data_IF_585762423473
#
_entry.id   IF_585762423473
#
_cell.length_a   1.000
_cell.length_b   1.000
_cell.length_c   1.000
_cell.angle_alpha   90.00
_cell.angle_beta   90.00
_cell.angle_gamma   90.00
#
_symmetry.space_group_name_H-M   'P 1'
#
loop_
_entity.id
_entity.type
_entity.pdbx_description
1 polymer ?
#
# COMPACT_ATOMS: atom_id res chain seq x y z
N UNK A 1 -4.64 20.30 -2.76
CA UNK A 1 -5.55 20.00 -3.78
C UNK A 1 -6.20 18.30 -2.77
N UNK A 2 -7.24 17.86 -2.20
CA UNK A 2 -7.63 16.61 -2.10
C UNK A 2 -7.11 15.72 -2.64
N UNK A 3 -7.08 14.35 -2.27
CA UNK A 3 -6.84 12.79 -3.21
C UNK A 3 -8.23 11.99 -2.68
N UNK A 4 -9.22 12.62 -2.01
CA UNK A 4 -10.24 11.97 -1.56
C UNK A 4 -10.90 11.92 -2.99
N UNK A 5 -12.22 10.54 -2.69
CA UNK A 5 -12.77 10.31 -3.91
C UNK A 5 -11.70 9.97 -5.43
N UNK A 6 -10.68 10.14 -5.64
CA UNK A 6 -9.56 9.98 -6.38
C UNK A 6 -9.45 8.56 -6.14
N UNK A 7 -9.25 8.10 -7.68
CA UNK A 7 -8.81 6.28 -7.86
C UNK A 7 -7.41 6.96 -6.64
N UNK A 8 -6.55 5.52 -6.31
CA UNK A 8 -5.19 5.41 -6.00
C UNK A 8 -4.71 5.01 -6.92
N UNK A 9 -3.17 5.69 -7.26
CA UNK A 9 -2.52 5.37 -8.35
C UNK A 9 -1.63 4.07 -8.31
N UNK A 10 -1.62 3.19 -9.66
CA UNK A 10 -1.51 1.70 -9.42
C UNK A 10 -0.11 1.58 -9.04
N UNK A 11 0.52 0.76 -8.42
CA UNK A 11 1.90 0.29 -7.57
C UNK A 11 1.95 -1.23 -7.48
N UNK A 12 3.12 -1.34 -7.82
CA UNK A 12 3.90 -2.67 -7.41
C UNK A 12 5.28 -2.75 -6.85
N UNK A 13 4.86 -3.14 -5.33
CA UNK A 13 6.18 -3.50 -4.20
C UNK A 13 6.94 -4.48 -4.18
N UNK A 14 8.00 -4.87 -3.82
CA UNK A 14 8.64 -5.89 -3.30
C UNK A 14 8.06 -6.13 -2.01
N UNK A 15 7.60 -7.35 -1.19
CA UNK A 15 7.14 -7.73 -0.13
C UNK A 15 7.94 -8.71 0.92
N UNK A 16 7.88 -8.55 1.83
CA UNK A 16 8.64 -9.16 3.14
C UNK A 16 8.61 -10.61 2.68
N UNK A 17 7.19 -11.10 2.12
CA UNK A 17 7.44 -12.52 1.87
C UNK A 17 8.17 -13.03 0.74
N UNK A 18 8.57 -11.76 -0.07
CA UNK A 18 9.79 -12.29 -1.03
C UNK A 18 8.78 -12.42 -2.59
N UNK A 19 7.21 -11.83 -2.72
CA UNK A 19 6.59 -11.58 -3.62
C UNK A 19 6.64 -10.10 -3.89
N UNK A 20 6.35 -10.08 -5.53
CA UNK A 20 5.62 -8.84 -5.90
C UNK A 20 4.57 -8.72 -5.21
N UNK A 21 3.51 -7.40 -4.82
CA UNK A 21 1.90 -7.24 -4.72
C UNK A 21 2.04 -6.03 -5.09
N UNK A 22 0.73 -5.88 -6.12
CA UNK A 22 0.23 -5.12 -6.61
C UNK A 22 -1.01 -4.71 -6.09
N UNK A 23 -1.15 -3.25 -6.38
CA UNK A 23 -2.74 -2.96 -6.21
C UNK A 23 -3.81 -3.60 -6.78
N UNK A 24 -3.71 -3.96 -7.53
CA UNK A 24 -4.78 -4.46 -8.82
C UNK A 24 -5.15 -6.05 -7.81
N UNK A 25 -3.96 -6.64 -7.00
CA UNK A 25 -4.20 -7.96 -6.87
C UNK A 25 -5.12 -8.05 -5.38
N UNK A 26 -5.86 -6.68 -5.18
CA UNK A 26 -6.97 -6.73 -4.07
C UNK A 26 -7.96 -5.73 -4.20
N UNK A 27 -8.23 -5.73 -6.10
CA UNK A 27 -9.80 -4.98 -6.50
C UNK A 27 -10.57 -5.92 -5.47
N UNK A 28 -11.90 -5.27 -4.79
CA UNK A 28 -12.85 -6.02 -4.60
C UNK A 28 -13.11 -6.05 -3.10
N UNK A 29 -12.07 -5.49 -2.13
CA UNK A 29 -11.75 -5.48 -0.76
C UNK A 29 -11.28 -3.96 -0.41
N UNK A 30 -12.05 -3.80 0.34
CA UNK A 30 -11.31 -2.69 1.41
C UNK A 30 -10.32 -2.52 1.79
N UNK A 31 -9.01 -2.04 1.21
CA UNK A 31 -7.73 -2.10 1.48
C UNK A 31 -7.02 -0.48 2.09
N UNK A 32 -6.28 -0.62 3.00
CA UNK A 32 -5.97 0.32 3.55
C UNK A 32 -4.13 0.40 3.52
N UNK A 33 -3.96 1.42 3.02
CA UNK A 33 -2.31 1.49 2.47
C UNK A 33 -1.93 2.29 3.70
N UNK A 34 -0.66 1.52 4.77
CA UNK A 34 -0.24 2.57 6.19
C UNK A 34 1.64 2.65 5.76
N UNK A 35 1.71 4.55 6.06
CA UNK A 35 2.93 4.37 5.70
C UNK A 35 3.52 4.73 7.01
N UNK A 36 4.96 3.90 7.77
CA UNK A 36 5.26 4.10 8.69
C UNK A 36 7.03 4.44 8.62
N UNK A 37 7.30 5.72 9.55
CA UNK A 37 9.47 5.88 8.99
C UNK A 37 9.71 4.90 8.66
N UNK A 38 9.87 3.31 9.50
CA UNK A 38 11.44 2.83 10.04
C UNK A 38 10.86 1.44 10.61
N UNK A 39 11.67 0.77 10.20
CA UNK A 39 11.08 -1.04 11.31
C UNK A 39 12.35 -0.96 12.22
N UNK A 40 11.52 -1.24 13.06
CA UNK A 40 12.44 -1.45 14.68
C UNK A 40 12.72 -0.41 15.26
N UNK A 41 11.87 0.81 15.57
CA UNK A 41 12.19 2.31 15.99
C UNK A 41 11.01 1.80 17.16
N UNK A 42 11.47 2.48 18.37
CA UNK A 42 9.90 2.83 19.60
C UNK A 42 9.65 4.08 18.60
N UNK A 43 8.33 4.29 18.60
CA UNK A 43 8.25 5.36 17.55
C UNK A 43 7.49 6.08 18.84
#
# INVERSE_FOLDING_TARGET
MSLEGKHAPDFTLEGSDGKKHSLNEYAGKTTVIYFYPKDSTPG
#
